data_IF_012735681809
#
_entry.id   IF_012735681809
#
_cell.length_a   1.000
_cell.length_b   1.000
_cell.length_c   1.000
_cell.angle_alpha   90.00
_cell.angle_beta   90.00
_cell.angle_gamma   90.00
#
_symmetry.space_group_name_H-M   'P 1'
#
loop_
_entity.id
_entity.type
_entity.pdbx_description
1 polymer ?
#
# COMPACT_ATOMS: atom_id res chain seq x y z
N UNK A 1 -30.60 5.13 7.73
CA UNK A 1 -29.13 4.36 7.05
C UNK A 1 -28.16 3.89 8.29
N UNK A 2 -27.37 2.77 7.99
CA UNK A 2 -26.41 2.37 9.04
C UNK A 2 -25.19 2.86 8.71
N UNK A 3 -24.45 3.81 8.87
CA UNK A 3 -23.32 4.02 8.48
C UNK A 3 -21.99 3.05 9.10
N UNK A 4 -22.12 2.28 10.15
CA UNK A 4 -20.98 1.38 10.70
C UNK A 4 -20.95 -0.09 9.76
N UNK A 5 -21.82 -0.34 8.38
CA UNK A 5 -21.71 -1.54 8.02
C UNK A 5 -20.92 -0.83 6.69
N UNK A 6 -19.71 -1.69 6.58
CA UNK A 6 -18.62 -0.88 5.53
C UNK A 6 -18.53 -2.02 4.31
N UNK A 7 -18.94 -2.19 3.17
CA UNK A 7 -19.04 -3.34 2.22
C UNK A 7 -17.89 -2.58 1.17
N UNK A 8 -17.28 -3.66 0.81
CA UNK A 8 -16.48 -3.55 -0.73
C UNK A 8 -17.53 -2.85 -1.97
N UNK A 9 -18.61 -3.09 -2.00
CA UNK A 9 -19.72 -2.77 -2.71
C UNK A 9 -19.44 -1.09 -2.90
N UNK A 10 -19.47 -0.62 -1.39
CA UNK A 10 -19.87 0.97 -1.00
C UNK A 10 -18.93 1.54 -1.27
N UNK A 11 -17.42 0.83 -1.24
CA UNK A 11 -15.79 1.26 -1.55
C UNK A 11 -15.77 1.43 -2.82
N UNK A 12 -16.28 0.77 -3.68
CA UNK A 12 -15.87 0.48 -5.00
C UNK A 12 -16.83 1.59 -5.74
N UNK A 13 -17.92 2.20 -4.70
CA UNK A 13 -19.03 2.93 -5.55
C UNK A 13 -18.35 4.48 -6.16
N UNK A 14 -17.22 4.85 -4.56
CA UNK A 14 -16.07 5.76 -4.37
C UNK A 14 -14.97 5.92 -5.55
N UNK A 15 -14.94 5.16 -5.97
CA UNK A 15 -13.50 5.32 -7.43
C UNK A 15 -13.95 4.58 -8.57
N UNK A 16 -13.42 5.07 -9.68
CA UNK A 16 -13.58 4.41 -11.11
C UNK A 16 -12.65 3.28 -11.04
N UNK A 17 -12.74 1.70 -10.89
CA UNK A 17 -12.04 0.99 -10.97
C UNK A 17 -11.59 0.36 -12.35
N UNK A 18 -12.58 0.16 -12.85
CA UNK A 18 -11.97 -0.21 -14.45
C UNK A 18 -10.78 0.98 -14.77
N UNK A 19 -11.40 2.06 -14.85
CA UNK A 19 -10.35 3.30 -15.17
C UNK A 19 -8.94 3.16 -14.44
N UNK A 20 -9.34 2.76 -13.36
CA UNK A 20 -7.60 2.56 -12.63
C UNK A 20 -7.25 1.32 -13.12
N UNK A 21 -7.25 0.22 -13.59
CA UNK A 21 -7.21 -1.05 -14.01
C UNK A 21 -6.73 -0.42 -15.66
N UNK A 22 -7.46 0.44 -15.69
CA UNK A 22 -6.69 0.40 -17.18
C UNK A 22 -5.79 1.41 -17.78
N UNK A 23 -5.57 2.31 -16.67
CA UNK A 23 -4.09 3.45 -16.01
C UNK A 23 -2.75 2.08 -15.50
N UNK A 24 -3.08 1.30 -15.07
CA UNK A 24 -2.08 -0.03 -14.51
C UNK A 24 -1.86 -0.49 -15.57
N UNK A 25 -2.47 -0.96 -16.80
CA UNK A 25 -2.20 -1.50 -17.51
C UNK A 25 -1.05 -0.51 -18.84
N UNK A 26 -1.68 0.44 -18.87
CA UNK A 26 -1.35 1.28 -19.76
C UNK A 26 0.62 1.72 -19.36
N UNK A 27 0.25 2.03 -17.96
CA UNK A 27 1.45 2.09 -17.32
C UNK A 27 2.94 0.85 -17.38
N UNK A 28 2.19 -0.42 -17.49
CA UNK A 28 2.65 -1.71 -17.72
C UNK A 28 3.19 -1.77 -18.99
N UNK A 29 2.32 -1.24 -20.23
CA UNK A 29 2.48 -1.79 -21.63
C UNK A 29 3.74 -0.22 -21.61
N UNK A 30 3.37 0.77 -21.54
CA UNK A 30 4.34 1.70 -21.77
C UNK A 30 6.00 1.54 -21.13
N UNK A 31 5.79 0.23 -20.12
CA UNK A 31 6.99 0.14 -19.25
C UNK A 31 7.81 -1.20 -19.76
N UNK A 32 6.98 -1.77 -20.60
CA UNK A 32 7.76 -3.02 -21.45
C UNK A 32 8.20 -2.69 -22.51
N UNK A 33 7.25 -1.96 -23.88
CA UNK A 33 8.09 -1.46 -24.78
C UNK A 33 9.63 -1.05 -24.91
N UNK A 34 9.83 -0.42 -23.78
CA UNK A 34 11.26 0.41 -23.30
C UNK A 34 12.06 -0.72 -22.82
N UNK A 35 11.38 -2.27 -22.92
CA UNK A 35 12.18 -3.22 -22.40
C UNK A 35 12.97 -3.40 -21.31
N UNK A 36 14.19 -4.16 -20.44
CA UNK A 36 14.36 -4.44 -19.15
C UNK A 36 14.35 -3.31 -18.22
N UNK A 37 14.96 -2.09 -19.12
CA UNK A 37 15.46 -0.76 -18.80
C UNK A 37 14.02 0.13 -18.67
N UNK A 38 12.62 0.20 -19.38
CA UNK A 38 11.59 0.28 -19.03
C UNK A 38 11.01 0.10 -17.40
N UNK A 39 11.02 -1.43 -17.95
CA UNK A 39 10.46 -1.97 -16.26
C UNK A 39 11.37 -1.79 -15.04
N UNK A 40 12.71 -1.74 -15.13
CA UNK A 40 13.55 -1.31 -13.68
C UNK A 40 12.98 0.74 -13.68
N UNK A 41 12.73 1.37 -14.76
CA UNK A 41 12.51 2.46 -14.27
C UNK A 41 11.04 2.35 -13.79
N UNK A 42 10.34 1.48 -14.33
CA UNK A 42 8.85 1.89 -13.31
C UNK A 42 9.36 1.32 -11.89
N UNK A 43 9.87 -0.03 -12.10
CA UNK A 43 9.84 -0.48 -10.63
C UNK A 43 10.40 0.27 -9.69
N UNK A 44 11.19 1.21 -10.09
CA UNK A 44 12.36 2.04 -9.02
C UNK A 44 11.18 3.28 -8.76
N UNK A 45 10.46 3.94 -9.83
CA UNK A 45 9.30 4.70 -8.94
C UNK A 45 8.29 3.86 -8.44
N UNK A 46 7.85 2.92 -8.73
CA UNK A 46 6.70 2.01 -8.16
C UNK A 46 7.25 1.94 -6.90
N UNK A 47 8.61 1.02 -6.56
CA UNK A 47 9.11 0.80 -4.93
C UNK A 47 8.80 2.14 -3.98
N UNK A 48 9.44 3.14 -5.06
CA UNK A 48 9.71 4.25 -3.42
C UNK A 48 7.85 4.76 -3.61
N UNK A 49 7.08 4.91 -4.26
CA UNK A 49 5.97 4.84 -4.24
C UNK A 49 5.31 4.17 -3.16
N UNK A 50 5.36 2.72 -3.38
CA UNK A 50 4.79 1.86 -2.63
C UNK A 50 5.53 1.53 -0.95
N UNK A 51 6.79 1.86 -0.67
CA UNK A 51 7.43 2.13 0.54
C UNK A 51 7.04 3.47 1.64
N UNK A 52 5.93 4.11 1.04
CA UNK A 52 5.52 4.49 2.06
C UNK A 52 4.09 3.50 2.54
N UNK A 53 3.52 2.55 2.64
CA UNK A 53 2.52 2.20 2.85
C UNK A 53 2.64 1.27 4.33
N UNK A 54 3.92 0.51 4.27
CA UNK A 54 4.00 -0.26 5.43
C UNK A 54 3.90 0.38 6.98
N UNK A 55 5.22 1.70 6.34
CA UNK A 55 5.33 2.69 7.81
C UNK A 55 3.89 3.59 8.34
N UNK A 56 3.28 4.01 6.75
CA UNK A 56 1.72 4.53 6.92
C UNK A 56 0.91 3.92 7.55
N UNK A 57 0.55 2.47 7.66
CA UNK A 57 0.02 2.12 8.33
C UNK A 57 -0.09 1.76 9.74
N UNK A 58 1.68 1.73 10.26
CA UNK A 58 2.07 1.73 11.38
C UNK A 58 1.66 3.12 11.96
N UNK A 59 2.54 4.08 11.38
CA UNK A 59 1.67 5.62 11.59
C UNK A 59 0.32 5.61 12.50
N UNK A 60 -0.63 4.69 10.96
CA UNK A 60 -1.74 4.87 11.32
C UNK A 60 -2.02 4.26 12.76
N UNK A 61 -2.13 3.03 12.82
CA UNK A 61 -2.00 2.24 13.82
C UNK A 61 -1.56 3.22 15.15
N UNK A 62 -0.34 3.97 15.07
CA UNK A 62 0.30 4.46 16.27
C UNK A 62 -0.67 5.50 16.94
N UNK A 63 -1.36 6.73 15.77
CA UNK A 63 -2.15 7.65 15.51
C UNK A 63 -3.85 6.82 16.47
N UNK A 64 -4.57 6.29 16.34
CA UNK A 64 -5.28 5.99 16.94
C UNK A 64 -5.31 5.31 18.23
N UNK A 65 -4.54 4.76 18.60
CA UNK A 65 -3.36 3.76 19.48
C UNK A 65 -3.45 4.85 21.05
N UNK A 66 -3.03 6.13 20.65
CA UNK A 66 -2.63 7.66 21.53
C UNK A 66 -3.69 8.16 21.73
N UNK A 67 -5.15 7.99 20.69
CA UNK A 67 -6.68 9.28 20.97
C UNK A 67 -7.29 8.32 21.52
N UNK A 68 -6.70 8.49 23.12
CA UNK A 68 -7.69 7.23 24.07
C UNK A 68 -9.02 7.99 24.49
N UNK A 69 -9.30 8.84 23.50
CA UNK A 69 -10.51 9.31 24.32
C UNK A 69 -11.73 9.60 23.14
N UNK A 70 -11.16 8.98 21.83
CA UNK A 70 -12.09 8.95 20.91
C UNK A 70 -13.01 8.14 20.75
N UNK A 71 -12.36 6.79 21.11
CA UNK A 71 -13.21 5.59 20.92
C UNK A 71 -13.63 4.53 22.39
N UNK A 72 -14.85 5.10 22.51
CA UNK A 72 -14.73 4.58 24.00
C UNK A 72 -15.98 4.17 24.18
N UNK A 73 -15.98 2.78 24.94
CA UNK A 73 -17.17 2.21 25.03
C UNK A 73 -18.45 2.45 26.04
N UNK A 74 -19.29 3.36 25.30
CA UNK A 74 -20.79 3.68 25.44
C UNK A 74 -21.09 2.92 26.92
N UNK A 75 -21.19 1.78 27.36
CA UNK A 75 -21.74 0.83 28.20
C UNK A 75 -21.35 0.78 29.89
N UNK A 76 -19.89 1.59 29.67
CA UNK A 76 -19.20 1.77 30.59
C UNK A 76 -18.79 3.12 31.06
N UNK A 77 -19.43 3.57 32.66
CA UNK A 77 -18.92 4.99 33.11
C UNK A 77 -17.43 5.10 33.28
N UNK A 78 -16.78 4.32 33.81
CA UNK A 78 -15.70 4.73 34.24
C UNK A 78 -14.70 5.26 33.08
N UNK A 79 -14.77 6.12 32.99
CA UNK A 79 -13.15 6.57 31.81
C UNK A 79 -11.92 5.95 31.46
N UNK A 80 -11.40 5.72 32.67
CA UNK A 80 -9.90 4.85 32.36
C UNK A 80 -10.47 3.32 32.16
N UNK A 81 -11.65 2.51 31.64
CA UNK A 81 -12.14 1.14 31.55
C UNK A 81 -12.62 1.36 30.05
N UNK A 82 -13.23 2.65 29.84
CA UNK A 82 -13.99 2.56 28.84
C UNK A 82 -13.68 3.01 27.57
N UNK A 83 -11.66 3.12 27.34
CA UNK A 83 -10.95 3.44 26.56
C UNK A 83 -10.82 2.11 25.36
N UNK A 84 -11.28 2.09 24.23
CA UNK A 84 -10.91 1.59 23.28
C UNK A 84 -10.45 1.76 21.76
N UNK A 85 -9.19 2.58 22.08
CA UNK A 85 -8.41 3.14 21.01
C UNK A 85 -7.27 2.22 20.84
N UNK A 86 -6.98 1.28 21.58
CA UNK A 86 -5.87 0.18 21.40
C UNK A 86 -6.53 -0.92 20.94
N UNK A 87 -7.35 -0.71 21.21
CA UNK A 87 -8.09 -2.11 20.88
C UNK A 87 -8.95 -2.20 19.03
N UNK A 88 -8.97 -0.99 18.44
CA UNK A 88 -9.29 -0.55 17.04
C UNK A 88 -7.80 -0.21 16.54
N UNK A 89 -7.20 -0.13 17.04
CA UNK A 89 -5.40 0.14 17.06
C UNK A 89 -5.28 -1.30 16.03
N UNK A 90 -5.37 -1.97 17.08
CA UNK A 90 -4.77 -3.23 16.92
C UNK A 90 -5.15 -3.79 15.57
N UNK A 91 -6.01 -3.75 14.69
CA UNK A 91 -6.59 -4.00 13.40
C UNK A 91 -6.09 -3.76 12.63
N UNK A 92 -5.57 -2.47 12.60
CA UNK A 92 -4.66 -1.88 11.53
C UNK A 92 -3.18 -2.36 12.20
N UNK A 93 -2.82 -2.73 13.27
CA UNK A 93 -1.23 -3.01 13.50
C UNK A 93 -1.08 -4.54 13.01
N UNK A 94 -1.81 -5.02 12.60
CA UNK A 94 -1.73 -6.47 12.07
C UNK A 94 -1.01 -6.13 11.14
N UNK A 95 -1.47 -6.06 10.00
CA UNK A 95 -1.24 -5.06 8.78
C UNK A 95 0.21 -4.45 8.58
N UNK A 96 0.53 -3.53 10.06
CA UNK A 96 1.76 -3.18 9.81
C UNK A 96 3.04 -4.07 10.69
N UNK A 97 2.35 -5.50 11.05
CA UNK A 97 2.96 -6.58 11.39
C UNK A 97 3.63 -7.03 9.90
N UNK A 98 2.77 -7.53 9.21
CA UNK A 98 2.87 -7.88 8.41
C UNK A 98 4.07 -7.28 7.00
N UNK A 99 3.75 -5.69 6.97
CA UNK A 99 4.75 -4.97 6.27
C UNK A 99 6.67 -5.08 6.75
N UNK A 100 6.42 -5.43 7.75
CA UNK A 100 7.94 -5.17 8.86
C UNK A 100 8.17 -6.68 8.87
N UNK A 101 7.80 -7.71 8.67
CA UNK A 101 7.81 -9.21 9.22
C UNK A 101 7.36 -10.26 8.52
N UNK A 102 7.34 -10.35 7.00
CA UNK A 102 6.56 -11.03 6.19
C UNK A 102 6.33 -12.40 6.74
N UNK A 103 5.21 -13.17 7.36
CA UNK A 103 5.44 -14.72 7.98
C UNK A 103 5.73 -16.06 6.90
N UNK A 104 5.83 -15.34 5.67
CA UNK A 104 5.91 -16.57 4.52
C UNK A 104 7.49 -16.61 4.27
N UNK A 105 8.28 -16.01 4.85
CA UNK A 105 9.79 -16.56 4.57
C UNK A 105 10.41 -16.38 5.31
N UNK A 106 11.78 -17.36 5.41
CA UNK A 106 12.84 -17.88 6.56
C UNK A 106 13.41 -16.69 7.58
N UNK A 107 13.25 -15.49 7.07
CA UNK A 107 13.78 -14.34 7.64
C UNK A 107 12.68 -13.33 7.86
N UNK A 108 13.37 -12.02 8.36
CA UNK A 108 12.54 -10.93 9.13
C UNK A 108 12.35 -10.45 7.87
N UNK A 109 11.72 -10.78 6.37
CA UNK A 109 11.59 -10.38 5.37
C UNK A 109 10.44 -8.74 5.41
N UNK A 110 11.60 -8.00 5.61
CA UNK A 110 10.37 -6.42 5.10
C UNK A 110 9.72 -6.50 3.94
N UNK A 111 8.66 -6.27 3.78
CA UNK A 111 8.52 -5.88 1.98
C UNK A 111 9.35 -4.74 1.50
N UNK A 112 9.94 -3.92 2.27
CA UNK A 112 10.82 -3.09 1.93
C UNK A 112 11.95 -3.73 1.07
N UNK A 113 12.66 -4.65 1.91
CA UNK A 113 13.62 -5.39 1.28
C UNK A 113 13.18 -6.19 0.40
N UNK A 114 12.13 -6.87 0.22
CA UNK A 114 11.88 -7.79 -0.89
C UNK A 114 11.63 -6.69 -2.37
N UNK A 115 10.84 -5.87 -2.49
CA UNK A 115 11.47 -4.56 -3.43
C UNK A 115 12.47 -4.49 -3.83
N UNK A 116 13.31 -4.12 -2.56
CA UNK A 116 14.80 -3.61 -3.01
C UNK A 116 15.32 -4.70 -3.80
N UNK A 117 15.55 -6.73 -3.80
CA UNK A 117 15.77 -7.18 -3.89
C UNK A 117 15.16 -7.33 -5.55
N UNK A 118 13.70 -7.31 -5.44
CA UNK A 118 12.82 -7.32 -6.88
C UNK A 118 13.70 -5.86 -7.86
N UNK A 119 14.09 -4.96 -7.38
CA UNK A 119 14.33 -3.65 -8.12
C UNK A 119 16.19 -4.25 -8.60
N UNK A 120 16.74 -4.38 -7.32
CA UNK A 120 18.31 -5.37 -7.67
C UNK A 120 18.46 -6.23 -8.96
N UNK A 121 17.35 -7.27 -8.79
CA UNK A 121 17.02 -8.13 -9.82
C UNK A 121 16.84 -8.33 -11.25
N UNK A 122 16.19 -7.07 -11.39
CA UNK A 122 15.91 -6.18 -12.59
C UNK A 122 17.20 -5.54 -12.94
N UNK A 123 18.13 -4.76 -12.23
CA UNK A 123 18.76 -3.99 -12.53
C UNK A 123 19.91 -4.94 -13.54
N UNK A 124 19.95 -6.46 -12.26
CA UNK A 124 20.93 -7.40 -12.88
C UNK A 124 20.55 -7.73 -13.87
N UNK A 125 19.39 -7.59 -14.57
CA UNK A 125 18.56 -8.93 -15.95
C UNK A 125 18.75 -7.68 -16.61
N UNK A 126 18.85 -6.18 -16.81
CA UNK A 126 19.19 -5.12 -17.76
C UNK A 126 20.40 -5.49 -18.06
N UNK A 127 21.33 -5.11 -16.87
CA UNK A 127 22.61 -5.30 -17.43
C UNK A 127 23.31 -6.70 -18.16
N UNK A 128 22.73 -7.79 -17.98
CA UNK A 128 22.75 -8.77 -18.62
C UNK A 128 22.56 -8.63 -20.09
N UNK A 129 20.99 -8.14 -20.24
CA UNK A 129 20.58 -7.25 -21.54
C UNK A 129 21.31 -6.27 -22.79
N UNK A 130 22.61 -5.87 -21.95
CA UNK A 130 23.36 -4.96 -22.23
C UNK A 130 23.42 -3.55 -21.98
N UNK A 131 22.42 -3.00 -20.82
CA UNK A 131 22.61 -2.10 -19.91
C UNK A 131 23.88 -1.97 -19.46
N UNK A 132 24.26 -0.82 -19.79
CA UNK A 132 25.56 -0.28 -19.42
C UNK A 132 25.56 1.09 -18.95
N UNK A 133 25.34 1.51 -17.94
CA UNK A 133 24.67 2.60 -17.53
C UNK A 133 26.23 2.93 -16.39
N UNK A 134 26.54 3.84 -15.91
CA UNK A 134 27.72 4.33 -14.83
C UNK A 134 26.58 4.21 -14.05
N UNK A 135 27.31 4.62 -12.23
CA UNK A 135 26.30 4.69 -11.59
C UNK A 135 25.74 6.05 -11.00
N UNK A 136 26.15 6.82 -11.90
CA UNK A 136 25.93 8.07 -11.33
C UNK A 136 24.50 8.28 -12.71
N UNK A 137 24.83 7.61 -14.12
CA UNK A 137 23.11 7.71 -14.35
C UNK A 137 22.49 6.49 -14.03
N UNK A 138 23.06 6.13 -12.94
CA UNK A 138 21.94 4.76 -12.65
C UNK A 138 21.24 5.30 -11.60
N UNK A 139 22.24 6.21 -10.91
CA UNK A 139 21.24 6.89 -9.24
C UNK A 139 20.42 8.04 -10.05
N UNK A 140 20.89 8.75 -11.30
CA UNK A 140 19.93 9.77 -11.47
C UNK A 140 18.54 8.89 -12.24
N UNK A 141 18.88 8.11 -12.49
CA UNK A 141 17.29 6.86 -13.20
C UNK A 141 16.65 6.91 -11.67
N UNK A 142 17.33 6.26 -11.13
CA UNK A 142 16.67 5.77 -9.99
C UNK A 142 15.86 6.82 -8.85
N UNK A 143 16.75 7.95 -8.91
CA UNK A 143 16.36 9.08 -8.03
C UNK A 143 14.96 9.18 -8.13
N UNK A 144 14.18 9.95 -6.98
CA UNK A 144 12.84 10.60 -7.36
C UNK A 144 12.48 11.64 -8.06
N UNK A 145 11.69 11.58 -9.12
CA UNK A 145 11.16 12.99 -9.92
C UNK A 145 10.18 14.16 -8.97
N UNK A 146 10.41 15.00 -9.15
CA UNK A 146 9.95 15.75 -8.43
C UNK A 146 8.31 15.66 -7.58
N UNK A 147 7.61 15.15 -8.94
CA UNK A 147 6.14 14.60 -9.06
C UNK A 147 6.03 13.58 -7.93
N UNK A 148 7.11 12.90 -7.77
CA UNK A 148 6.85 11.20 -6.77
C UNK A 148 7.48 11.81 -5.52
N UNK A 149 8.21 12.66 -5.42
CA UNK A 149 8.59 13.29 -3.87
C UNK A 149 7.12 13.96 -3.15
N UNK A 150 6.28 14.80 -4.32
CA UNK A 150 5.23 15.72 -3.90
C UNK A 150 4.50 14.49 -3.84
N UNK A 151 4.54 13.55 -4.56
CA UNK A 151 3.05 12.60 -4.30
C UNK A 151 3.55 11.95 -3.00
N UNK A 152 4.94 11.27 -2.33
CA UNK A 152 4.79 10.34 -1.68
C UNK A 152 4.56 11.24 -0.37
N UNK A 153 5.09 12.70 -0.35
CA UNK A 153 4.64 13.11 0.67
C UNK A 153 2.65 13.29 0.98
N UNK A 154 2.54 13.50 0.03
CA UNK A 154 0.68 13.57 0.23
C UNK A 154 0.64 12.14 0.68
N UNK A 155 0.68 11.32 0.42
CA UNK A 155 0.49 9.45 0.64
C UNK A 155 0.94 9.39 2.47
N UNK A 156 2.01 10.03 2.52
CA UNK A 156 2.38 9.89 3.89
C UNK A 156 0.90 11.03 4.55
N UNK A 157 1.04 12.09 4.09
CA UNK A 157 -0.40 12.85 4.69
C UNK A 157 -1.52 12.05 4.68
N UNK A 158 -2.22 10.92 3.82
CA UNK A 158 -3.24 10.05 3.43
C UNK A 158 -3.04 9.74 5.19
N UNK A 159 -2.25 8.98 5.13
CA UNK A 159 -2.17 7.99 6.59
C UNK A 159 -2.00 8.56 7.79
N UNK A 160 -2.44 10.13 7.80
CA UNK A 160 -2.51 10.82 8.90
C UNK A 160 -1.26 11.78 9.47
N UNK A 161 0.03 11.64 8.79
CA UNK A 161 1.25 12.47 8.93
C UNK A 161 0.92 13.53 9.05
N UNK A 162 1.27 13.92 10.71
CA UNK A 162 1.20 15.61 10.58
C UNK A 162 0.11 16.38 10.51
N UNK A 163 -1.41 15.25 10.54
CA UNK A 163 -2.92 16.22 10.88
C UNK A 163 -2.91 15.66 12.53
N UNK A 164 -3.73 16.67 12.84
CA UNK A 164 -4.72 16.20 14.66
C UNK A 164 -4.88 14.97 14.68
N UNK A 165 -4.85 14.42 15.98
CA UNK A 165 -5.71 13.24 16.11
C UNK A 165 -6.97 12.99 16.38
N UNK A 166 -7.79 14.13 16.12
CA UNK A 166 -8.99 14.12 15.73
C UNK A 166 -10.16 13.17 15.22
N UNK A 167 -10.78 12.48 15.63
CA UNK A 167 -11.80 11.77 14.98
C UNK A 167 -11.79 11.69 13.56
N UNK A 168 -12.01 12.91 12.67
CA UNK A 168 -12.43 12.67 11.63
C UNK A 168 -11.19 12.65 10.56
N UNK A 169 -10.22 13.04 11.35
CA UNK A 169 -8.55 12.64 10.25
C UNK A 169 -8.13 11.66 10.76
N UNK A 170 -8.75 10.87 11.77
CA UNK A 170 -8.52 9.23 11.93
C UNK A 170 -9.57 8.57 10.63
N UNK A 171 -10.53 8.79 11.10
CA UNK A 171 -11.56 8.07 10.28
C UNK A 171 -11.13 7.91 8.55
N UNK A 172 -10.60 9.74 8.13
CA UNK A 172 -10.45 9.62 6.30
C UNK A 172 -9.33 9.17 6.32
N UNK A 173 -7.90 8.68 7.77
CA UNK A 173 -6.49 7.62 7.16
C UNK A 173 -7.02 6.53 7.30
N UNK A 174 -8.26 6.12 8.41
CA UNK A 174 -8.54 4.53 7.94
C UNK A 174 -9.37 4.37 6.46
N UNK A 175 -9.89 5.59 5.95
CA UNK A 175 -10.74 5.67 4.35
C UNK A 175 -9.31 5.47 3.31
N UNK A 176 -8.23 5.61 3.53
CA UNK A 176 -7.17 6.13 2.89
C UNK A 176 -6.37 4.50 2.92
N UNK A 177 -6.43 3.76 4.20
CA UNK A 177 -5.69 2.64 4.42
C UNK A 177 -6.87 1.73 3.64
N UNK A 178 -7.78 1.84 3.57
CA UNK A 178 -9.57 0.61 2.52
C UNK A 178 -8.88 1.15 1.17
N UNK A 179 -8.53 2.17 0.76
CA UNK A 179 -8.44 2.82 -0.07
C UNK A 179 -7.21 2.14 -1.06
N UNK A 180 -6.16 2.08 0.13
CA UNK A 180 -4.89 0.87 -0.63
C UNK A 180 -5.24 -0.17 -0.71
N UNK A 181 -5.66 -0.92 0.22
CA UNK A 181 -5.92 -2.20 0.21
C UNK A 181 -6.79 -2.84 -0.65
N UNK A 182 -8.27 -2.24 -1.61
CA UNK A 182 -8.85 -2.69 -2.38
C UNK A 182 -7.86 -2.44 -3.72
N UNK A 183 -7.64 -0.80 -3.66
CA UNK A 183 -6.92 -1.10 -5.39
C UNK A 183 -5.26 -1.40 -5.58
N UNK A 184 -4.60 -1.69 -4.46
CA UNK A 184 -3.40 -2.19 -4.47
C UNK A 184 -3.19 -3.77 -4.79
N UNK A 185 -4.57 -4.23 -4.40
CA UNK A 185 -4.38 -5.97 -4.24
C UNK A 185 -5.44 -6.06 -5.64
N UNK A 186 -5.86 -5.26 -6.89
CA UNK A 186 -5.40 -5.39 -8.35
C UNK A 186 -4.59 -5.01 -8.80
N UNK A 187 -3.64 -3.92 -8.82
CA UNK A 187 -2.69 -3.73 -9.13
C UNK A 187 -1.82 -4.81 -9.27
N UNK A 188 -0.84 -5.01 -8.10
CA UNK A 188 0.22 -5.71 -7.88
C UNK A 188 -0.44 -7.42 -8.18
N UNK A 189 -1.29 -7.99 -8.23
CA UNK A 189 -1.91 -9.37 -8.63
C UNK A 189 -1.65 -8.32 -10.73
N UNK A 190 -2.28 -7.22 -11.09
CA UNK A 190 -2.38 -7.14 -12.23
C UNK A 190 -0.38 -6.91 -13.15
N UNK A 191 0.13 -6.58 -12.49
CA UNK A 191 2.06 -6.43 -12.53
C UNK A 191 2.12 -7.81 -12.03
N UNK A 192 2.28 -8.60 -11.65
CA UNK A 192 2.11 -10.18 -11.74
C UNK A 192 1.93 -10.67 -13.10
N UNK A 193 0.90 -10.31 -13.29
CA UNK A 193 -0.13 -10.95 -14.45
C UNK A 193 0.87 -10.35 -15.64
N UNK A 194 0.71 -9.43 -15.76
CA UNK A 194 1.79 -8.65 -16.51
C UNK A 194 3.20 -9.19 -17.18
N UNK A 195 3.54 -9.24 -15.83
CA UNK A 195 5.41 -9.86 -15.94
C UNK A 195 5.50 -11.50 -16.69
N UNK A 196 4.27 -12.11 -15.93
CA UNK A 196 4.33 -13.73 -16.59
C UNK A 196 4.10 -13.72 -17.31
N UNK A 197 2.98 -13.00 -18.34
CA UNK A 197 2.32 -13.14 -19.66
C UNK A 197 3.34 -12.60 -20.91
N UNK A 198 3.57 -11.67 -20.31
CA UNK A 198 4.27 -10.70 -21.06
C UNK A 198 5.54 -10.58 -21.50
N UNK A 199 6.38 -10.44 -20.15
CA UNK A 199 8.15 -10.25 -19.51
C UNK A 199 8.48 -11.64 -19.30
N UNK A 200 7.69 -12.64 -20.06
CA UNK A 200 8.61 -14.30 -19.60
C UNK A 200 9.88 -14.39 -19.25
N UNK A 201 10.83 -14.05 -20.05
CA UNK A 201 12.24 -13.91 -19.29
C UNK A 201 12.73 -13.66 -18.22
N UNK A 202 12.17 -12.18 -18.01
CA UNK A 202 12.78 -11.42 -17.23
C UNK A 202 11.37 -12.57 -16.01
N UNK A 203 10.09 -12.57 -15.93
CA UNK A 203 9.69 -13.30 -14.45
C UNK A 203 10.83 -14.46 -14.26
N UNK A 204 11.01 -15.27 -15.62
CA UNK A 204 12.20 -16.35 -15.26
C UNK A 204 13.17 -16.40 -14.54
N UNK A 205 13.50 -15.21 -15.57
CA UNK A 205 15.16 -14.90 -13.95
C UNK A 205 14.64 -14.26 -12.72
N UNK A 206 14.24 -13.15 -12.55
CA UNK A 206 13.38 -13.03 -11.10
C UNK A 206 13.46 -14.01 -10.09
N UNK A 207 12.60 -15.28 -11.12
CA UNK A 207 11.90 -16.28 -9.95
C UNK A 207 13.23 -16.83 -9.30
N UNK A 208 14.25 -17.18 -10.02
CA UNK A 208 16.11 -17.54 -9.97
C UNK A 208 16.88 -16.89 -9.19
N UNK A 209 16.68 -15.75 -8.97
CA UNK A 209 17.38 -14.68 -8.59
C UNK A 209 17.22 -14.45 -7.20
N UNK A 210 18.17 -14.11 -6.40
CA UNK A 210 18.37 -13.83 -4.97
C UNK A 210 19.11 -12.43 -4.88
N UNK A 211 19.28 -11.93 -3.96
CA UNK A 211 19.75 -10.57 -3.81
C UNK A 211 20.13 -10.41 -2.15
N UNK A 212 21.24 -10.22 -1.68
CA UNK A 212 21.54 -9.91 -0.56
C UNK A 212 21.13 -8.32 -0.17
N UNK A 213 20.36 -8.25 0.81
CA UNK A 213 19.82 -6.86 1.82
C UNK A 213 20.16 -7.01 3.00
N UNK A 214 20.59 -6.25 3.66
CA UNK A 214 20.84 -6.13 4.81
C UNK A 214 21.16 -7.23 5.86
N UNK A 215 21.90 -8.09 5.17
CA UNK A 215 22.63 -9.12 5.61
C UNK A 215 21.92 -10.47 5.19
N UNK A 216 21.13 -10.53 4.68
CA UNK A 216 19.62 -11.75 4.37
C UNK A 216 19.90 -11.92 2.74
N UNK A 217 19.60 -13.24 2.25
CA UNK A 217 18.88 -13.26 1.21
C UNK A 217 18.01 -13.45 0.43
N UNK A 218 17.47 -12.94 -0.37
CA UNK A 218 15.84 -12.27 -0.33
C UNK A 218 15.88 -12.88 -2.12
N UNK A 219 14.75 -13.46 -2.11
CA UNK A 219 13.97 -14.00 -3.44
C UNK A 219 14.07 -12.46 -4.04
N UNK A 220 14.03 -12.88 -5.43
CA UNK A 220 13.84 -11.02 -6.34
C UNK A 220 12.63 -11.07 -7.32
N UNK A 221 11.58 -11.92 -7.15
CA UNK A 221 10.35 -12.55 -7.01
C UNK A 221 8.95 -12.16 -6.00
N UNK A 222 9.73 -12.17 -4.30
CA UNK A 222 8.47 -12.85 -3.77
C UNK A 222 7.68 -11.83 -3.75
N UNK A 223 8.30 -9.97 -3.17
CA UNK A 223 7.52 -8.85 -3.98
C UNK A 223 5.97 -9.23 -3.86
N UNK A 224 6.32 -9.31 -5.37
CA UNK A 224 5.45 -9.20 -6.57
C UNK A 224 4.51 -10.71 -6.01
N UNK A 225 5.01 -11.76 -5.36
CA UNK A 225 3.88 -12.83 -5.64
C UNK A 225 3.22 -13.16 -4.47
N UNK A 226 3.92 -12.11 -3.38
CA UNK A 226 2.84 -12.07 -1.61
C UNK A 226 1.40 -11.19 -1.95
N UNK A 227 1.86 -10.29 -2.63
CA UNK A 227 1.01 -9.15 -3.12
C UNK A 227 0.00 -9.76 -4.19
N UNK A 228 0.09 -10.90 -5.35
CA UNK A 228 -0.75 -10.90 -5.88
C UNK A 228 -1.61 -11.95 -5.17
N UNK A 229 -3.06 -12.19 -5.88
CA UNK A 229 -3.94 -13.11 -5.83
C UNK A 229 -3.39 -14.67 -5.72
N UNK A 230 -2.48 -14.45 -6.61
CA UNK A 230 -1.58 -15.61 -7.29
C UNK A 230 -0.77 -16.36 -5.78
N UNK A 231 -0.52 -15.52 -4.98
CA UNK A 231 0.65 -16.02 -3.83
C UNK A 231 0.30 -16.11 -2.15
N UNK A 232 -1.34 -16.02 -2.27
CA UNK A 232 -1.45 -16.48 -0.97
C UNK A 232 -2.59 -15.69 -0.40
N UNK A 233 -3.11 -14.53 -0.78
CA UNK A 233 -4.19 -13.25 -0.90
C UNK A 233 -3.79 -12.64 0.61
N UNK A 234 -2.79 -12.34 0.79
CA UNK A 234 -2.42 -11.40 2.23
C UNK A 234 -3.23 -10.29 2.62
N UNK A 235 -3.96 -9.65 0.83
CA UNK A 235 -4.26 -7.78 1.14
C UNK A 235 -6.07 -8.81 1.19
N UNK A 236 -6.33 -9.94 0.87
CA UNK A 236 -7.59 -10.09 1.22
C UNK A 236 -8.25 -10.21 2.85
N UNK A 237 -6.86 -10.79 3.65
CA UNK A 237 -7.11 -10.96 4.84
C UNK A 237 -6.73 -9.33 5.49
N UNK A 238 -5.83 -8.72 4.97
CA UNK A 238 -5.53 -7.03 5.62
C UNK A 238 -7.17 -7.00 5.16
N UNK A 239 -7.83 -6.27 4.13
CA UNK A 239 -8.71 -5.63 3.55
C UNK A 239 -9.84 -6.08 4.28
N UNK A 240 -10.03 -7.38 5.14
CA UNK A 240 -11.01 -7.53 5.91
C UNK A 240 -10.95 -7.42 7.58
N UNK A 241 -9.60 -7.19 8.04
CA UNK A 241 -9.17 -6.54 9.54
C UNK A 241 -9.69 -5.60 9.46
N UNK A 242 -8.70 -4.80 8.63
CA UNK A 242 -9.04 -3.33 8.12
C UNK A 242 -10.54 -2.42 8.35
N UNK A 243 -10.93 -3.85 7.42
CA UNK A 243 -12.81 -3.04 7.46
C UNK A 243 -13.24 -3.66 9.01
N UNK A 244 -13.21 -4.45 9.95
CA UNK A 244 -13.33 -4.76 11.39
C UNK A 244 -13.01 -3.53 12.25
N UNK A 245 -11.55 -2.95 11.97
CA UNK A 245 -10.94 -2.51 12.50
C UNK A 245 -11.93 -0.28 12.65
N UNK A 246 -12.32 -0.53 11.00
CA UNK A 246 -13.17 0.57 10.67
C UNK A 246 -14.61 0.71 11.86
N UNK A 247 -15.54 -0.57 11.17
CA UNK A 247 -16.64 -1.14 11.95
C UNK A 247 -16.93 -0.91 13.37
N UNK A 248 -15.79 -1.35 14.52
CA UNK A 248 -15.45 -1.06 15.90
C UNK A 248 -15.08 0.49 16.37
N UNK A 249 -14.39 1.53 15.33
CA UNK A 249 -13.84 2.70 15.35
C UNK A 249 -15.63 2.96 15.44
N UNK A 250 -16.83 2.62 14.72
CA UNK A 250 -18.30 3.73 14.19
C UNK A 250 -18.55 2.93 15.37
N UNK A 251 -18.41 1.75 16.00
CA UNK A 251 -19.12 0.47 17.55
C UNK A 251 -18.58 1.60 18.66
N UNK A 252 -17.49 2.27 18.56
CA UNK A 252 -17.16 3.00 19.83
C UNK A 252 -17.39 4.58 19.69
N UNK A 253 -17.72 4.62 19.12
CA UNK A 253 -18.23 6.34 18.78
C UNK A 253 -20.13 6.84 18.67
N UNK A 254 -20.35 7.60 19.66
CA UNK A 254 -21.39 7.89 19.63
C UNK A 254 -22.69 8.00 18.11
N UNK A 255 -23.45 7.49 18.24
CA UNK A 255 -24.48 7.44 16.88
C UNK A 255 -24.37 8.53 16.02
N UNK A 256 -24.32 9.45 16.80
CA UNK A 256 -24.46 11.08 16.34
C UNK A 256 -23.64 11.52 15.59
N UNK A 257 -22.57 10.94 15.65
CA UNK A 257 -21.21 11.63 15.17
C UNK A 257 -21.21 10.65 13.46
N UNK A 258 -21.92 9.16 13.43
CA UNK A 258 -21.38 8.60 12.34
C UNK A 258 -21.28 8.85 10.97
N UNK A 259 -22.44 9.90 10.58
CA UNK A 259 -22.36 10.22 9.45
C UNK A 259 -21.36 11.00 8.95
N UNK A 260 -20.86 11.94 9.87
CA UNK A 260 -19.78 12.51 9.76
C UNK A 260 -18.35 11.83 9.36
N UNK A 261 -18.36 10.44 10.45
CA UNK A 261 -17.16 9.70 10.48
C UNK A 261 -17.23 8.92 9.09
N UNK A 262 -18.04 8.49 8.55
CA UNK A 262 -18.35 7.76 7.03
C UNK A 262 -17.90 8.73 5.81
N UNK A 263 -18.50 10.32 6.12
CA UNK A 263 -17.92 11.03 5.20
C UNK A 263 -16.44 11.13 5.03
N UNK A 264 -15.58 11.31 6.46
CA UNK A 264 -14.38 11.26 7.01
C UNK A 264 -13.53 10.31 5.96
N UNK A 265 -14.28 9.14 6.17
CA UNK A 265 -13.78 7.75 5.73
C UNK A 265 -14.02 7.56 3.96
N UNK A 266 -14.91 8.26 3.89
CA UNK A 266 -15.44 8.11 2.22
C UNK A 266 -14.14 9.07 1.42
N UNK A 267 -13.96 10.20 1.73
CA UNK A 267 -12.81 11.44 1.58
C UNK A 267 -11.90 10.39 1.61
N UNK A 268 -11.09 9.97 2.99
CA UNK A 268 -9.66 9.44 2.85
C UNK A 268 -9.92 8.43 1.86
N UNK A 269 -10.80 7.77 1.44
CA UNK A 269 -10.57 6.56 0.49
C UNK A 269 -10.92 6.98 -1.34
N UNK A 270 -11.63 8.18 -1.42
CA UNK A 270 -11.11 8.57 -2.42
C UNK A 270 -9.91 10.06 -2.79
N UNK A 271 -9.43 10.09 -1.85
CA UNK A 271 -7.67 10.67 -1.83
C UNK A 271 -7.09 9.34 -2.16
N UNK A 272 -7.14 7.90 -1.61
CA UNK A 272 -6.02 7.27 -2.15
C UNK A 272 -6.23 7.04 -3.42
N UNK A 273 -7.44 7.01 -3.64
CA UNK A 273 -7.82 6.87 -5.63
C UNK A 273 -7.23 7.94 -6.13
N UNK A 274 -7.31 8.82 -6.06
CA UNK A 274 -6.85 10.31 -6.52
C UNK A 274 -5.43 10.25 -6.45
N UNK A 275 -4.46 10.04 -5.66
CA UNK A 275 -3.01 9.48 -5.41
C UNK A 275 -2.63 8.39 -6.33
N UNK A 276 -3.46 7.23 -6.34
CA UNK A 276 -2.96 6.31 -7.43
C UNK A 276 -3.27 6.57 -8.28
N UNK A 277 -4.34 7.56 -9.24
CA UNK A 277 -4.64 7.80 -10.54
C UNK A 277 -3.62 8.68 -10.72
N UNK A 278 -3.34 9.49 -10.22
CA UNK A 278 -1.64 10.39 -9.80
C UNK A 278 -0.54 9.66 -10.42
N UNK A 279 -0.45 8.86 -9.52
CA UNK A 279 0.60 8.23 -9.85
C UNK A 279 0.63 7.21 -11.08
N UNK A 280 0.18 6.16 -11.88
CA UNK A 280 -0.21 5.88 -13.02
C UNK A 280 -0.19 6.79 -14.24
N UNK A 281 -0.95 8.02 -13.97
CA UNK A 281 -1.03 8.91 -15.14
C UNK A 281 0.71 9.59 -15.42
N UNK A 282 1.14 9.59 -13.80
CA UNK A 282 2.28 10.87 -14.33
C UNK A 282 3.86 9.25 -14.56
N UNK A 283 3.63 7.95 -14.18
CA UNK A 283 4.61 7.28 -14.64
C UNK A 283 5.18 7.06 -15.93
N UNK A 284 4.09 7.12 -16.98
CA UNK A 284 3.73 7.08 -18.18
C UNK A 284 4.66 8.39 -18.68
N UNK A 285 4.90 9.54 -18.02
CA UNK A 285 5.46 10.70 -19.00
C UNK A 285 7.40 10.62 -18.77
#
# INVERSE_FOLDING_TARGET
MEYSIITQDDLKKLADFELAQLRVKNALNHAGKDGAVGLLRFFARYTSWNGFFGSGVASLSGKIGRSRTTFVDQTIAERLLNDRSVFVASFFFDAARDEFDDRDTEYRDTHRCLAQATLAGLLRYARQQGYAASTAELNKMLNEPAWLKTLNAKVAQGYGNGSEDSRDAIMAAIGYHLGSEILADREFSMIDEYLRKEQKEVTRFLKKAKQEIAGQSHPCYQWLQIHSGHGGAAEADHFEWATKGAELAFTYSPKKEHAAMRASLDHGFQTFAKHHKTFFEAIVR
#
